data_IF_647089293324
#
_entry.id   IF_647089293324
#
_cell.length_a   1.000
_cell.length_b   1.000
_cell.length_c   1.000
_cell.angle_alpha   90.00
_cell.angle_beta   90.00
_cell.angle_gamma   90.00
#
_symmetry.space_group_name_H-M   'P 1'
#
loop_
_entity.id
_entity.type
_entity.pdbx_description
1 polymer ?
#
# COMPACT_ATOMS: atom_id res chain seq x y z
N UNK A 1 -0.09 -11.01 -11.47
CA UNK A 1 0.31 -9.91 -11.92
C UNK A 1 1.85 -9.95 -12.07
N UNK A 2 2.72 -9.35 -13.03
CA UNK A 2 3.74 -9.46 -13.19
C UNK A 2 4.34 -7.97 -12.31
N UNK A 3 5.55 -8.03 -11.92
CA UNK A 3 5.90 -7.30 -11.47
C UNK A 3 6.36 -5.82 -11.61
N UNK A 4 6.66 -5.72 -13.14
CA UNK A 4 6.54 -4.81 -14.10
C UNK A 4 5.20 -3.99 -14.24
N UNK A 5 4.23 -4.42 -13.93
CA UNK A 5 2.96 -3.99 -14.22
C UNK A 5 2.56 -3.29 -12.81
N UNK A 6 2.97 -3.79 -11.20
CA UNK A 6 2.66 -3.03 -10.26
C UNK A 6 3.49 -2.10 -10.39
N UNK A 7 4.77 -1.63 -11.07
CA UNK A 7 5.54 -0.92 -10.81
C UNK A 7 5.17 0.89 -11.26
N UNK A 8 4.86 0.22 -12.67
CA UNK A 8 4.14 1.71 -12.99
C UNK A 8 2.50 2.19 -12.19
N UNK A 9 2.34 1.31 -11.72
CA UNK A 9 1.05 1.85 -10.93
C UNK A 9 1.75 2.32 -9.57
N UNK A 10 2.39 1.57 -8.79
CA UNK A 10 3.20 2.52 -7.53
C UNK A 10 3.62 4.13 -7.77
N UNK A 11 4.29 4.34 -9.14
CA UNK A 11 5.15 5.41 -9.18
C UNK A 11 4.18 6.57 -9.49
N UNK A 12 3.09 6.00 -9.85
CA UNK A 12 1.55 7.17 -9.59
C UNK A 12 1.25 7.69 -8.55
N UNK A 13 1.98 7.24 -7.55
CA UNK A 13 1.28 7.60 -5.47
C UNK A 13 -0.26 8.13 -5.50
N UNK A 14 -1.07 6.71 -5.97
CA UNK A 14 -1.94 7.00 -5.43
C UNK A 14 -2.52 7.03 -4.18
N UNK A 15 -1.72 6.64 -3.17
CA UNK A 15 -1.65 6.50 -1.95
C UNK A 15 -0.22 7.04 -0.99
N UNK A 16 -0.58 7.22 -0.26
CA UNK A 16 0.89 8.29 1.04
C UNK A 16 0.78 7.46 2.27
N UNK A 17 1.60 7.30 2.03
CA UNK A 17 1.51 6.41 3.91
C UNK A 17 2.08 8.19 4.69
N UNK A 18 1.13 8.09 5.81
CA UNK A 18 1.31 9.51 6.69
C UNK A 18 2.19 9.47 7.83
N UNK A 19 3.10 8.54 7.09
CA UNK A 19 4.25 8.25 8.48
C UNK A 19 3.72 8.10 10.15
N UNK A 20 2.54 7.64 10.59
CA UNK A 20 2.01 7.45 11.55
C UNK A 20 1.74 6.11 11.44
N UNK A 21 1.65 5.52 13.23
CA UNK A 21 1.14 4.27 13.14
C UNK A 21 -0.81 4.18 13.80
N UNK A 22 -1.60 3.94 13.54
CA UNK A 22 -2.69 3.60 14.27
C UNK A 22 -2.12 2.53 15.94
N UNK A 23 -3.17 2.78 16.48
CA UNK A 23 -3.38 2.12 17.71
C UNK A 23 -3.10 0.51 17.81
N UNK A 24 -2.90 0.03 16.62
CA UNK A 24 -3.09 -1.44 16.45
C UNK A 24 -1.64 -1.83 16.06
N UNK A 25 -0.45 -0.28 15.83
CA UNK A 25 0.92 -0.22 15.30
C UNK A 25 0.91 -0.84 14.20
N UNK A 26 -0.45 -0.49 13.21
CA UNK A 26 -0.62 -0.76 11.66
C UNK A 26 -0.09 0.65 11.17
N UNK A 27 0.43 0.98 10.00
CA UNK A 27 0.81 1.48 9.00
C UNK A 27 -0.30 2.25 8.74
N UNK A 28 -0.68 3.65 9.06
CA UNK A 28 -2.42 4.44 8.07
C UNK A 28 -1.41 4.59 6.41
N UNK A 29 -2.30 4.00 5.69
CA UNK A 29 -2.30 4.69 4.12
C UNK A 29 -3.35 5.92 3.91
N UNK A 30 -2.84 7.03 3.06
CA UNK A 30 -4.12 8.06 2.85
C UNK A 30 -4.24 8.01 1.32
N UNK A 31 -5.56 8.01 1.35
CA UNK A 31 -5.66 8.15 -0.38
C UNK A 31 -6.61 9.35 -0.28
N UNK A 32 -6.73 10.26 -1.31
CA UNK A 32 -7.04 11.61 -1.52
C UNK A 32 -8.46 11.45 -2.58
N UNK A 33 -9.24 11.24 -1.58
CA UNK A 33 -10.72 11.71 -1.98
C UNK A 33 -10.69 12.63 -2.86
N UNK A 34 -10.62 13.12 -4.35
CA UNK A 34 -11.09 13.88 -4.90
C UNK A 34 -10.15 14.39 -6.49
N UNK A 35 -9.11 13.40 -6.76
CA UNK A 35 -8.40 13.14 -8.39
C UNK A 35 -9.38 12.51 -8.82
N UNK A 36 -9.76 12.99 -10.24
CA UNK A 36 -10.37 12.30 -11.40
C UNK A 36 -9.43 11.23 -11.68
N UNK A 37 -8.08 11.69 -11.59
CA UNK A 37 -6.68 10.68 -11.90
C UNK A 37 -6.71 9.19 -10.74
N UNK A 38 -7.94 9.14 -10.15
CA UNK A 38 -7.00 7.87 -8.83
C UNK A 38 -8.28 6.74 -9.77
N UNK A 39 -7.96 5.82 -10.27
CA UNK A 39 -8.06 4.74 -10.85
C UNK A 39 -8.34 3.70 -9.58
N UNK A 40 -9.72 3.23 -9.74
CA UNK A 40 -10.09 2.04 -8.62
C UNK A 40 -9.53 1.05 -9.00
N UNK A 41 -9.41 0.72 -10.14
CA UNK A 41 -8.46 -0.77 -10.41
C UNK A 41 -7.04 -0.74 -10.25
N UNK A 42 -6.09 0.15 -10.29
CA UNK A 42 -4.98 0.38 -9.81
C UNK A 42 -4.81 0.63 -8.28
N UNK A 43 -5.69 1.43 -7.64
CA UNK A 43 -5.88 1.40 -6.25
C UNK A 43 -5.95 0.12 -6.03
N UNK A 44 -6.93 -1.11 -6.36
CA UNK A 44 -7.37 -2.05 -5.59
C UNK A 44 -5.84 -3.12 -6.04
N UNK A 45 -5.43 -2.88 -7.28
CA UNK A 45 -3.97 -3.59 -7.65
C UNK A 45 -2.83 -3.12 -6.57
N UNK A 46 -2.66 -1.68 -6.37
CA UNK A 46 -1.72 -1.47 -5.26
C UNK A 46 -1.98 -2.09 -3.78
N UNK A 47 -3.42 -2.25 -3.62
CA UNK A 47 -3.70 -2.88 -1.61
C UNK A 47 -3.29 -4.30 -2.54
N UNK A 48 -3.53 -4.85 -3.29
CA UNK A 48 -3.22 -6.42 -2.88
C UNK A 48 -1.61 -6.87 -3.38
N UNK A 49 -1.20 -5.58 -3.92
CA UNK A 49 0.39 -6.30 -4.14
C UNK A 49 1.01 -5.77 -2.79
N UNK A 50 0.72 -4.75 -2.01
CA UNK A 50 0.96 -4.08 -0.42
C UNK A 50 0.64 -5.64 0.60
N UNK A 51 -0.49 -6.04 0.39
CA UNK A 51 -1.19 -7.19 1.34
C UNK A 51 -0.38 -8.35 0.84
N UNK A 52 -0.03 -8.74 -0.43
CA UNK A 52 0.98 -10.04 -0.37
C UNK A 52 2.30 -10.34 0.19
N UNK A 53 2.75 -8.91 0.04
CA UNK A 53 4.10 -8.48 0.90
C UNK A 53 4.22 -9.25 2.32
N UNK A 54 4.66 -10.47 2.66
CA UNK A 54 5.25 -11.01 3.70
C UNK A 54 5.96 -10.34 4.35
N UNK A 55 4.80 -10.07 5.75
CA UNK A 55 5.68 -9.20 7.05
C UNK A 55 6.70 -10.16 7.42
N UNK A 56 8.02 -10.26 7.86
CA UNK A 56 8.66 -10.68 9.14
C UNK A 56 8.52 -10.05 10.30
N UNK A 57 7.54 -10.71 10.62
CA UNK A 57 7.07 -10.81 12.03
C UNK A 57 8.77 -11.48 13.28
N UNK A 58 9.51 -10.84 13.12
CA UNK A 58 10.35 -11.40 14.30
C UNK A 58 10.07 -11.43 15.47
N UNK A 59 9.26 -12.26 15.78
CA UNK A 59 8.63 -12.68 17.30
C UNK A 59 10.57 -13.49 17.48
N UNK A 60 11.52 -12.44 18.11
CA UNK A 60 12.28 -13.69 18.75
C UNK A 60 11.87 -13.88 19.95
N UNK A 61 11.50 -15.47 19.69
CA UNK A 61 11.27 -15.77 20.99
C UNK A 61 12.58 -16.25 21.86
N UNK A 62 13.39 -15.63 22.81
CA UNK A 62 13.83 -15.73 23.38
C UNK A 62 13.58 -16.56 24.76
#
# INVERSE_FOLDING_TARGET
MEATNILAILKKKLAFLSGGKDRRSGLILTIPLGSDQTSMEELSATLDYLLSIPRYTHTLVQ
#
